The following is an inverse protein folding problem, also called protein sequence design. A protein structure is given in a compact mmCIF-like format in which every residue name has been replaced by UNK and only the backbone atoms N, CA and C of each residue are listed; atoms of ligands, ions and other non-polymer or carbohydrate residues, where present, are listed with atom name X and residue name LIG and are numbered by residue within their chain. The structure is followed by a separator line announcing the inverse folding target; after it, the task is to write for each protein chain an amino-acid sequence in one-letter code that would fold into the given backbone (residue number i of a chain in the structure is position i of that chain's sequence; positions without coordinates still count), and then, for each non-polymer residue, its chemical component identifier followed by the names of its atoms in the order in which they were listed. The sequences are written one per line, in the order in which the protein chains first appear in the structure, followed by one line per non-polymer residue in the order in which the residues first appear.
data_IF_078303495200
#
_entry.id   IF_078303495200
#
_cell.length_a   1.000
_cell.length_b   1.000
_cell.length_c   1.000
_cell.angle_alpha   90.00
_cell.angle_beta   90.00
_cell.angle_gamma   90.00
#
_symmetry.space_group_name_H-M   'P 1'
#
loop_
_entity.id
_entity.type
_entity.pdbx_description
1 polymer ?
#
# COMPACT_ATOMS: atom_id res chain seq x y z
N UNK A 1 2.21 8.67 -2.88
CA UNK A 1 1.96 7.92 -2.88
C UNK A 1 2.42 7.69 -1.19
N UNK A 2 1.34 7.40 -0.40
CA UNK A 2 1.23 7.91 0.76
C UNK A 2 0.14 6.46 1.61
N UNK A 3 0.43 5.62 1.58
CA UNK A 3 0.38 4.32 2.15
C UNK A 3 0.98 2.90 1.25
N UNK A 4 1.74 3.27 0.51
CA UNK A 4 2.50 2.19 -0.23
C UNK A 4 1.45 1.87 -1.22
N UNK A 5 0.54 2.48 -1.59
CA UNK A 5 -0.26 2.29 -2.75
C UNK A 5 0.74 2.03 -4.27
N UNK A 6 0.64 0.53 -4.81
CA UNK A 6 1.49 0.83 -5.84
C UNK A 6 0.27 0.84 -6.41
N UNK A 7 0.55 2.32 -8.10
CA UNK A 7 -0.16 2.62 -8.94
C UNK A 7 -0.81 1.34 -9.83
N UNK A 8 0.11 0.65 -9.90
CA UNK A 8 -0.10 -0.96 -11.11
C UNK A 8 -1.62 -1.64 -10.07
N UNK A 9 -1.16 -2.19 -8.66
CA UNK A 9 -2.69 -2.91 -7.95
C UNK A 9 -3.84 -1.34 -7.54
N UNK A 10 -3.23 -0.11 -7.20
CA UNK A 10 -4.65 0.50 -7.12
C UNK A 10 -5.27 0.76 -8.67
N UNK A 11 -5.09 0.29 -10.30
CA UNK A 11 -5.50 0.55 -11.67
C UNK A 11 -6.22 -1.38 -11.40
N UNK A 12 -5.76 -2.70 -10.72
CA UNK A 12 -6.23 -3.72 -10.98
C UNK A 12 -7.29 -3.36 -9.95
N UNK A 13 -7.40 -3.36 -8.66
CA UNK A 13 -8.46 -2.58 -7.78
C UNK A 13 -9.31 -1.81 -7.94
N UNK A 14 -9.59 -1.45 -9.34
CA UNK A 14 -10.11 -0.57 -9.59
C UNK A 14 -11.40 -1.45 -10.75
N UNK A 15 -12.87 -1.27 -9.57
CA UNK A 15 -14.16 -1.64 -9.75
C UNK A 15 -14.91 -1.50 -10.67
N UNK A 16 -14.48 0.07 -11.50
CA UNK A 16 -15.26 0.19 -13.26
C UNK A 16 -15.12 -0.78 -13.51
N UNK A 17 -13.53 -1.49 -13.49
CA UNK A 17 -12.73 -2.60 -14.51
C UNK A 17 -13.24 -3.89 -14.71
N UNK A 18 -14.64 -4.01 -13.11
CA UNK A 18 -14.81 -5.65 -13.19
C UNK A 18 -15.98 -6.16 -14.17
N UNK A 19 -16.06 -7.25 -14.39
CA UNK A 19 -17.42 -7.71 -14.80
C UNK A 19 -18.35 -7.84 -14.35
N UNK A 20 -19.67 -7.51 -14.68
CA UNK A 20 -20.62 -7.98 -14.12
C UNK A 20 -20.88 -9.48 -13.69
N UNK A 21 -21.53 -9.64 -12.49
CA UNK A 21 -21.59 -11.07 -11.80
C UNK A 21 -22.12 -11.97 -12.95
N UNK A 22 -23.37 -11.40 -13.44
CA UNK A 22 -23.46 -12.61 -14.55
C UNK A 22 -22.82 -12.81 -15.93
N UNK A 23 -21.45 -12.46 -15.80
CA UNK A 23 -20.74 -12.81 -17.02
C UNK A 23 -19.78 -13.09 -16.62
N UNK A 24 -19.41 -13.67 -15.05
CA UNK A 24 -18.19 -14.46 -14.61
C UNK A 24 -17.90 -15.42 -15.20
N UNK A 25 -17.50 -16.65 -15.46
CA UNK A 25 -16.82 -17.83 -15.49
C UNK A 25 -16.55 -18.64 -14.42
N UNK A 26 -16.58 -20.02 -13.95
CA UNK A 26 -16.55 -20.79 -12.79
C UNK A 26 -14.49 -20.19 -12.39
N UNK A 27 -14.11 -19.91 -13.57
CA UNK A 27 -12.49 -19.79 -13.70
C UNK A 27 -12.36 -18.40 -13.32
N UNK A 28 -13.40 -17.19 -13.61
CA UNK A 28 -13.31 -16.22 -13.09
C UNK A 28 -13.61 -16.11 -11.26
N UNK A 29 -14.25 -17.22 -10.75
CA UNK A 29 -14.55 -17.20 -9.70
C UNK A 29 -13.31 -17.82 -8.95
N UNK A 30 -12.83 -18.55 -9.33
CA UNK A 30 -11.52 -18.73 -8.33
C UNK A 30 -10.62 -18.09 -8.72
N UNK A 31 -10.34 -17.34 -9.40
CA UNK A 31 -9.51 -16.07 -9.80
C UNK A 31 -9.72 -14.84 -8.69
N UNK A 32 -10.91 -14.50 -8.54
CA UNK A 32 -11.78 -14.05 -7.79
C UNK A 32 -11.32 -14.32 -6.28
N UNK A 33 -11.19 -15.52 -5.80
CA UNK A 33 -10.88 -15.87 -4.51
C UNK A 33 -9.47 -15.92 -4.40
N UNK A 34 -8.39 -16.09 -5.19
CA UNK A 34 -7.32 -15.83 -5.12
C UNK A 34 -7.09 -14.08 -4.96
N UNK A 35 -7.87 -13.39 -5.77
CA UNK A 35 -7.79 -11.94 -5.63
C UNK A 35 -8.43 -11.21 -4.42
N UNK A 36 -8.98 -12.47 -3.27
CA UNK A 36 -9.80 -12.09 -2.05
C UNK A 36 -8.82 -12.26 -0.60
N UNK A 37 -7.03 -12.13 -1.41
CA UNK A 37 -6.30 -12.42 -0.37
C UNK A 37 -5.80 -10.91 0.04
N UNK A 38 -6.20 -10.72 1.33
CA UNK A 38 -6.48 -9.78 1.93
C UNK A 38 -4.85 -9.33 2.49
N UNK A 39 -3.69 -10.42 2.87
CA UNK A 39 -2.62 -10.75 3.52
C UNK A 39 -1.76 -11.58 3.20
N UNK A 40 -0.51 -11.14 2.52
CA UNK A 40 0.74 -12.04 2.47
C UNK A 40 1.78 -12.33 3.95
N UNK A 41 1.65 -13.39 4.60
CA UNK A 41 2.51 -13.21 5.77
C UNK A 41 3.72 -13.71 5.61
N UNK A 42 4.18 -14.21 4.07
CA UNK A 42 5.64 -14.30 4.01
C UNK A 42 6.41 -13.26 3.32
N UNK A 43 5.15 -12.60 2.66
CA UNK A 43 5.77 -11.33 2.24
C UNK A 43 5.89 -10.27 3.37
N UNK A 44 4.88 -10.07 4.24
CA UNK A 44 5.09 -9.57 5.02
C UNK A 44 6.22 -9.52 6.07
N UNK A 45 6.57 -10.49 6.37
CA UNK A 45 7.76 -11.14 7.58
C UNK A 45 9.15 -10.78 7.21
N UNK A 46 9.13 -11.15 5.36
CA UNK A 46 10.51 -11.09 4.88
C UNK A 46 10.77 -10.28 4.34
N UNK A 47 9.89 -8.67 4.43
CA UNK A 47 10.16 -7.62 3.70
C UNK A 47 11.33 -7.14 4.43
N UNK A 48 12.22 -6.46 3.35
CA UNK A 48 13.37 -6.28 3.64
C UNK A 48 12.99 -4.39 3.64
N UNK A 49 11.94 -3.39 3.68
CA UNK A 49 11.32 -2.17 3.43
C UNK A 49 9.91 -2.11 3.67
N UNK A 50 9.79 -1.42 5.05
CA UNK A 50 8.44 -1.08 5.46
C UNK A 50 7.31 -0.67 4.27
N UNK A 51 7.71 -0.28 3.42
CA UNK A 51 6.60 -0.14 2.10
C UNK A 51 6.24 -1.35 1.51
N UNK A 52 6.80 -2.25 1.56
CA UNK A 52 6.90 -3.93 0.95
C UNK A 52 6.10 -4.91 2.17
N UNK A 53 6.57 -4.43 3.61
CA UNK A 53 5.55 -5.24 4.33
C UNK A 53 4.61 -4.69 4.61
N UNK A 54 3.83 -3.20 4.18
CA UNK A 54 2.56 -2.58 4.08
C UNK A 54 1.74 -3.07 2.79
N UNK A 55 2.46 -3.24 1.34
CA UNK A 55 2.00 -3.27 0.47
C UNK A 55 1.13 -4.30 0.82
N UNK A 56 1.65 -5.62 1.29
CA UNK A 56 1.18 -6.95 1.69
C UNK A 56 0.11 -7.37 2.53
N UNK A 57 0.06 -5.67 3.79
CA UNK A 57 -1.18 -6.08 4.80
C UNK A 57 -2.28 -5.25 4.70
N UNK A 58 -3.31 -6.05 4.58
CA UNK A 58 -4.54 -5.01 4.68
C UNK A 58 -5.25 -4.35 3.10
N UNK A 59 -4.49 -5.56 1.94
CA UNK A 59 -4.66 -5.08 0.87
C UNK A 59 -5.83 -4.48 0.60
N UNK A 60 -6.62 -4.73 0.88
CA UNK A 60 -8.41 -4.64 0.63
C UNK A 60 -8.42 -3.00 1.12
N UNK A 61 -8.25 -3.13 2.74
CA UNK A 61 -8.20 -1.59 3.05
C UNK A 61 -7.70 -0.68 2.66
N UNK A 62 -6.62 -0.54 1.85
CA UNK A 62 -5.53 -0.32 1.28
C UNK A 62 -6.13 0.37 -0.53
N UNK A 63 -6.77 -0.33 -0.95
CA UNK A 63 -8.23 -0.12 -1.73
C UNK A 63 -8.83 0.54 -2.04
N UNK A 64 -9.58 0.44 -0.81
CA UNK A 64 -10.96 1.06 -0.12
C UNK A 64 -10.85 2.55 0.22
N UNK A 65 -9.15 2.79 0.88
CA UNK A 65 -8.79 3.92 1.35
C UNK A 65 -8.41 4.71 -0.03
N UNK A 66 -7.33 3.81 -0.79
CA UNK A 66 -7.40 4.54 -2.11
C UNK A 66 -8.39 4.88 -2.85
N UNK A 67 -9.41 4.21 -3.57
CA UNK A 67 -10.84 5.19 -4.17
C UNK A 67 -11.71 5.79 -3.75
N UNK A 68 -11.44 5.88 -2.18
CA UNK A 68 -12.65 6.51 -1.20
C UNK A 68 -12.16 7.66 -0.84
N UNK A 69 -11.14 7.80 -0.05
CA UNK A 69 -10.46 9.22 -0.21
C UNK A 69 -8.89 9.55 -1.13
N UNK A 70 -7.96 8.80 -1.13
CA UNK A 70 -6.83 9.45 -2.07
C UNK A 70 -6.83 10.42 -3.44
N UNK A 71 -8.27 9.07 -4.19
CA UNK A 71 -8.49 10.01 -5.63
C UNK A 71 -9.31 11.22 -5.58
N UNK A 72 -10.06 11.12 -4.33
CA UNK A 72 -11.35 12.00 -4.38
C UNK A 72 -10.87 12.98 -3.32
N UNK A 73 -9.68 13.42 -2.35
CA UNK A 73 -8.88 14.56 -2.23
C UNK A 73 -7.97 15.38 -3.17
N UNK A 74 -8.00 16.54 -2.92
CA UNK A 74 -6.75 17.02 -3.54
C UNK A 74 -5.42 16.74 -3.55
N UNK A 75 -4.93 17.42 -5.14
CA UNK A 75 -3.51 16.60 -5.10
C UNK A 75 -2.50 17.15 -4.21
N UNK A 76 -2.90 18.62 -4.82
CA UNK A 76 -2.01 19.90 -4.53
C UNK A 76 -1.45 19.52 -2.64
N UNK A 77 0.05 20.33 -2.92
CA UNK A 77 0.81 19.76 -1.21
C UNK A 77 0.52 18.48 -1.14
N UNK A 78 0.43 17.59 -1.66
CA UNK A 78 0.24 16.34 -0.87
C UNK A 78 -0.96 15.87 0.14
N UNK A 79 -2.25 16.56 0.17
CA UNK A 79 -2.66 16.37 1.01
C UNK A 79 -4.19 15.65 0.82
N UNK A 80 -3.78 14.83 -0.42
CA UNK A 80 -4.50 13.43 -0.72
C UNK A 80 -3.72 12.26 0.51
N UNK A 81 -2.69 12.61 0.45
CA UNK A 81 -1.87 11.48 1.46
C UNK A 81 -1.97 11.49 2.58
N UNK A 82 -1.76 12.99 3.33
CA UNK A 82 -2.60 13.28 4.72
C UNK A 82 -3.72 12.52 5.22
N UNK A 83 -4.63 13.07 4.43
CA UNK A 83 -6.43 12.47 4.01
C UNK A 83 -6.07 11.25 4.14
N UNK A 84 -5.80 10.78 3.48
CA UNK A 84 -5.95 9.15 3.39
C UNK A 84 -4.97 8.51 5.22
N UNK A 85 -3.96 8.98 5.51
CA UNK A 85 -3.38 8.90 7.01
C UNK A 85 -4.53 9.02 8.19
N UNK A 86 -5.21 10.43 8.18
CA UNK A 86 -5.95 10.26 8.97
C UNK A 86 -7.18 9.51 8.77
N UNK A 87 -7.80 8.93 8.19
CA UNK A 87 -8.95 8.17 7.58
C UNK A 87 -8.47 6.86 8.13
N UNK A 88 -7.29 6.72 7.67
CA UNK A 88 -6.75 5.16 8.02
C UNK A 88 -6.48 5.33 9.66
N UNK A 89 -6.07 6.04 10.50
CA UNK A 89 -6.32 6.16 11.92
C UNK A 89 -7.34 6.41 12.67
N UNK A 90 -7.83 7.19 12.00
CA UNK A 90 -9.54 6.31 12.08
C UNK A 90 -10.14 5.27 12.44
N UNK A 91 -9.86 4.76 10.73
CA UNK A 91 -10.10 3.43 10.72
C UNK A 91 -9.91 2.21 11.92
N UNK A 92 -8.49 2.40 12.48
CA UNK A 92 -8.03 1.73 13.49
C UNK A 92 -8.70 2.29 14.71
N UNK A 93 -9.55 2.97 15.23
CA UNK A 93 -10.36 3.57 16.12
C UNK A 93 -9.37 4.96 16.73
N UNK A 94 -10.05 5.68 17.63
CA UNK A 94 -9.52 6.83 18.53
C UNK A 94 -8.93 6.44 20.00
N UNK A 95 -8.29 5.21 19.63
CA UNK A 95 -7.16 4.89 21.18
C UNK A 95 -5.92 5.64 20.31
N UNK A 96 -5.80 6.48 21.47
CA UNK A 96 -4.31 7.62 21.38
C UNK A 96 -3.10 6.93 20.81
N UNK A 97 -2.68 5.77 21.26
CA UNK A 97 -1.48 4.77 20.66
C UNK A 97 -1.67 4.96 18.64
N UNK A 98 -2.39 5.17 18.04
CA UNK A 98 -2.41 5.34 16.87
C UNK A 98 -2.09 6.58 16.28
N UNK A 99 -2.80 7.69 17.17
CA UNK A 99 -1.76 9.11 16.56
C UNK A 99 -0.81 9.19 17.11
N UNK A 100 0.01 8.47 17.49
CA UNK A 100 1.62 8.46 17.86
C UNK A 100 2.19 7.45 16.83
N UNK A 101 2.07 6.40 16.81
CA UNK A 101 2.57 5.50 15.65
C UNK A 101 2.55 5.61 13.88
N UNK A 102 1.12 6.07 13.66
CA UNK A 102 1.27 6.09 12.05
C UNK A 102 1.72 7.17 11.80
N UNK A 103 1.90 8.89 12.04
CA UNK A 103 2.72 9.73 12.45
C UNK A 103 3.85 9.85 12.19
N UNK A 104 4.43 8.67 13.05
CA UNK A 104 5.93 8.87 13.49
C UNK A 104 6.52 7.99 12.08
N UNK A 105 5.40 6.81 11.66
CA UNK A 105 5.82 6.02 10.42
C UNK A 105 5.80 6.93 9.15
N UNK A 106 4.88 7.82 8.79
CA UNK A 106 4.87 8.82 7.92
C UNK A 106 6.11 9.41 7.81
N UNK A 107 6.76 9.71 8.88
CA UNK A 107 8.07 10.54 8.90
C UNK A 107 9.31 9.20 8.90
N UNK A 108 9.52 8.54 9.54
CA UNK A 108 10.27 7.59 9.63
C UNK A 108 10.62 6.34 8.42
N UNK A 109 9.33 5.85 7.61
CA UNK A 109 10.05 5.57 6.22
C UNK A 109 10.55 6.25 5.30
N UNK A 110 10.22 7.60 4.88
CA UNK A 110 10.99 8.29 4.11
C UNK A 110 12.37 8.19 4.87
N UNK A 111 12.91 9.06 5.84
CA UNK A 111 14.01 9.00 6.12
C UNK A 111 15.11 7.42 6.48
N UNK A 112 14.29 6.50 6.51
CA UNK A 112 14.87 4.90 6.57
C UNK A 112 15.58 4.83 4.89
N UNK A 113 14.15 5.02 4.10
CA UNK A 113 14.56 4.78 2.81
C UNK A 113 15.49 6.04 2.52
N UNK A 114 16.07 7.41 2.73
CA UNK A 114 17.12 8.13 2.09
C UNK A 114 18.30 7.03 2.78
N UNK A 115 18.23 7.09 4.37
CA UNK A 115 19.48 6.43 4.57
C UNK A 115 19.84 5.09 4.09
N UNK A 116 18.75 4.27 3.56
CA UNK A 116 19.29 3.22 2.89
C UNK A 116 19.79 3.29 1.48
N UNK A 117 19.35 4.51 1.15
CA UNK A 117 19.51 5.01 -0.78
C UNK A 117 21.14 4.62 -0.96
N UNK A 118 21.83 5.27 -0.33
CA UNK A 118 23.38 5.42 -0.25
C UNK A 118 24.09 3.95 -0.76
N UNK A 119 23.67 2.79 0.79
CA UNK A 119 23.99 2.13 0.63
C UNK A 119 23.46 0.58 -0.65
N UNK A 120 22.51 0.62 -1.26
CA UNK A 120 21.74 -0.06 -2.59
C UNK A 120 22.82 0.74 -3.05
N UNK A 121 22.96 1.93 -3.51
CA UNK A 121 24.16 2.40 -4.36
C UNK A 121 25.51 1.98 -4.58
N UNK A 122 25.76 1.44 -3.47
CA UNK A 122 27.21 1.23 -2.94
C UNK A 122 27.17 0.13 -3.08
N UNK A 123 25.81 -1.03 -2.99
CA UNK A 123 26.21 -2.35 -3.14
C UNK A 123 25.97 -2.68 -4.47
N UNK A 124 24.71 -1.70 -5.32
CA UNK A 124 25.11 -1.86 -7.15
C UNK A 124 26.24 -1.99 -7.98
N UNK A 125 27.01 -0.69 -7.07
CA UNK A 125 28.36 0.07 -7.48
C UNK A 125 29.58 -1.21 -7.77
N UNK A 126 29.56 -1.89 -6.42
CA UNK A 126 30.30 -3.24 -6.22
C UNK A 126 30.18 -4.35 -6.51
N UNK A 127 28.59 -4.64 -7.16
CA UNK A 127 28.12 -6.05 -7.18
C UNK A 127 27.56 -6.60 -8.86
N UNK A 128 26.95 -5.12 -9.16
CA UNK A 128 26.21 -5.03 -10.16
C UNK A 128 24.40 -5.00 -9.83
N UNK A 129 23.45 -4.28 -9.90
CA UNK A 129 22.69 -4.72 -10.15
C UNK A 129 21.78 -5.86 -10.59
N UNK A 130 21.39 -6.67 -9.19
CA UNK A 130 20.94 -7.67 -9.24
C UNK A 130 19.61 -7.80 -10.12
N UNK A 131 19.46 -8.51 -11.11
CA UNK A 131 18.44 -9.18 -12.32
C UNK A 131 17.27 -9.49 -11.91
#
# INVERSE_FOLDING_TARGET
AGLGLDPAWVAEADSSKAKPVEALTTGDHFNAFAKANNIDPVAVETATEYKTAINQWNKHTQAWLAESIFKRAPTAFGFNNHATFVVSALWHGVFPGYFLSLPVMAVAVPAMTAAHAPIKGFLEAVFGSAK
#
